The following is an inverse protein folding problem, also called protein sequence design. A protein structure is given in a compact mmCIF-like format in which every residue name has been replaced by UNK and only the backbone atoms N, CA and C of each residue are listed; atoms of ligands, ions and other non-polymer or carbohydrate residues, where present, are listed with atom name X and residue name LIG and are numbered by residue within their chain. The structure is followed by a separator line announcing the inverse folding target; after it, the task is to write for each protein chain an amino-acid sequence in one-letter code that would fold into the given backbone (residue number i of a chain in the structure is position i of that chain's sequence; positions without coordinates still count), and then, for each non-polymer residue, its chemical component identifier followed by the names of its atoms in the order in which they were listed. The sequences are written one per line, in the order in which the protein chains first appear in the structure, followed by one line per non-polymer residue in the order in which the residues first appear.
data_IF_762613391990
#
_entry.id   IF_762613391990
#
_cell.length_a   1.000
_cell.length_b   1.000
_cell.length_c   1.000
_cell.angle_alpha   90.00
_cell.angle_beta   90.00
_cell.angle_gamma   90.00
#
_symmetry.space_group_name_H-M   'P 1'
#
loop_
_entity.id
_entity.type
_entity.pdbx_description
1 polymer ?
#
# COMPACT_ATOMS: atom_id res chain seq x y z
N UNK A 1 8.36 -11.38 -13.99
CA UNK A 1 8.73 -10.17 -14.24
C UNK A 1 10.23 -10.37 -13.10
N UNK A 2 10.92 -9.66 -12.82
CA UNK A 2 12.04 -9.84 -11.83
C UNK A 2 11.39 -7.91 -10.66
N UNK A 3 11.88 -8.42 -9.18
CA UNK A 3 12.08 -7.57 -8.54
C UNK A 3 12.56 -6.26 -8.65
N UNK A 4 13.75 -6.30 -9.60
CA UNK A 4 14.95 -5.54 -10.39
C UNK A 4 14.02 -4.37 -11.40
N UNK A 5 12.86 -5.19 -12.57
CA UNK A 5 12.67 -4.87 -13.16
C UNK A 5 11.29 -4.06 -12.45
N UNK A 6 10.67 -4.18 -11.22
CA UNK A 6 9.46 -3.56 -11.17
C UNK A 6 9.87 -2.39 -10.71
N UNK A 7 11.36 -2.41 -9.88
CA UNK A 7 12.19 -1.38 -8.79
C UNK A 7 12.12 -0.31 -9.76
N UNK A 8 13.37 -0.63 -10.96
CA UNK A 8 13.29 0.34 -12.35
C UNK A 8 12.39 0.90 -12.64
N UNK A 9 10.96 0.14 -13.05
CA UNK A 9 10.25 0.69 -13.79
C UNK A 9 9.38 1.70 -12.77
N UNK A 10 9.07 1.23 -11.68
CA UNK A 10 8.26 1.85 -10.57
C UNK A 10 9.02 3.78 -10.69
N UNK A 11 10.37 3.42 -10.34
CA UNK A 11 11.34 4.65 -10.33
C UNK A 11 11.50 5.56 -11.47
N UNK A 12 11.58 5.09 -12.99
CA UNK A 12 11.12 5.46 -13.89
C UNK A 12 10.02 6.11 -13.98
N UNK A 13 8.93 5.98 -13.55
CA UNK A 13 7.11 6.33 -13.55
C UNK A 13 7.49 7.77 -13.00
N UNK A 14 7.86 7.25 -11.38
CA UNK A 14 7.88 8.36 -10.10
C UNK A 14 8.47 9.54 -10.82
N UNK A 15 10.02 9.54 -11.34
CA UNK A 15 10.78 10.52 -12.03
C UNK A 15 9.78 11.09 -13.22
N UNK A 16 8.92 10.87 -13.80
CA UNK A 16 7.61 11.06 -15.00
C UNK A 16 7.18 12.03 -13.77
N UNK A 17 6.38 11.32 -13.17
CA UNK A 17 5.26 12.29 -12.25
C UNK A 17 5.74 13.51 -11.38
N UNK A 18 7.47 13.52 -11.44
CA UNK A 18 8.00 14.13 -10.19
C UNK A 18 7.94 15.39 -11.37
N UNK A 19 8.76 15.25 -12.82
CA UNK A 19 8.74 16.21 -13.59
C UNK A 19 7.50 17.04 -14.43
N UNK A 20 6.84 16.09 -14.42
CA UNK A 20 4.97 16.30 -14.65
C UNK A 20 4.97 17.47 -13.60
N UNK A 21 4.78 17.52 -12.27
CA UNK A 21 4.66 17.82 -11.18
C UNK A 21 5.38 19.35 -11.14
N UNK A 22 6.60 19.46 -11.64
CA UNK A 22 7.83 20.60 -11.69
C UNK A 22 6.84 21.69 -12.90
N UNK A 23 6.63 20.90 -13.89
CA UNK A 23 6.44 21.98 -15.51
C UNK A 23 4.89 21.78 -15.21
N UNK A 24 3.67 21.32 -14.17
CA UNK A 24 2.55 21.85 -13.81
C UNK A 24 2.64 23.03 -12.51
N UNK A 25 3.23 23.20 -11.23
CA UNK A 25 3.65 23.85 -10.29
C UNK A 25 4.78 25.15 -10.41
N UNK A 26 5.82 24.58 -11.14
CA UNK A 26 6.79 25.53 -11.60
C UNK A 26 8.05 25.52 -10.22
N UNK A 27 7.64 24.79 -8.93
CA UNK A 27 8.23 24.69 -8.12
C UNK A 27 8.66 23.56 -7.19
N UNK A 28 9.75 23.38 -6.80
CA UNK A 28 10.03 22.13 -5.88
C UNK A 28 10.90 22.49 -4.51
N UNK A 29 10.12 22.52 -3.87
CA UNK A 29 10.96 22.72 -2.33
C UNK A 29 12.44 21.94 -2.29
N UNK A 30 11.60 20.71 -2.24
CA UNK A 30 13.04 19.43 -1.55
C UNK A 30 12.73 18.28 -2.95
N UNK A 31 13.48 18.19 -4.33
CA UNK A 31 13.72 17.15 -5.07
C UNK A 31 14.00 15.91 -4.51
N UNK A 32 14.53 15.50 -3.25
CA UNK A 32 14.52 14.15 -2.80
C UNK A 32 13.07 14.08 -2.04
N UNK A 33 12.48 14.80 -1.51
CA UNK A 33 11.41 14.19 -0.92
C UNK A 33 10.62 14.36 -1.80
N UNK A 34 10.23 15.25 -2.72
CA UNK A 34 8.90 15.22 -3.79
C UNK A 34 9.42 14.13 -4.65
N UNK A 35 10.51 13.27 -5.57
CA UNK A 35 10.79 11.98 -5.90
C UNK A 35 10.20 11.24 -4.76
N UNK A 36 10.65 11.04 -3.80
CA UNK A 36 10.31 9.93 -2.55
C UNK A 36 9.08 9.77 -2.47
N UNK A 37 8.04 11.05 -2.54
CA UNK A 37 6.83 11.39 -2.35
C UNK A 37 6.16 10.31 -3.61
N UNK A 38 6.55 10.71 -4.42
CA UNK A 38 6.07 10.04 -5.66
C UNK A 38 6.30 8.51 -6.01
N UNK A 39 7.75 8.12 -5.95
CA UNK A 39 7.93 7.17 -5.78
C UNK A 39 7.08 5.99 -4.64
N UNK A 40 6.95 6.56 -3.40
CA UNK A 40 5.51 5.98 -2.76
C UNK A 40 4.38 5.74 -3.33
N UNK A 41 3.73 6.88 -3.81
CA UNK A 41 2.91 7.04 -4.36
C UNK A 41 2.42 6.35 -5.86
N UNK A 42 3.60 5.80 -6.84
CA UNK A 42 3.40 5.28 -7.94
C UNK A 42 3.62 3.99 -7.06
N UNK A 43 4.57 3.55 -6.36
CA UNK A 43 4.17 2.46 -5.82
C UNK A 43 2.73 1.68 -5.09
N UNK A 44 2.44 2.47 -4.16
CA UNK A 44 0.87 2.19 -3.58
C UNK A 44 -0.04 2.26 -4.63
N UNK A 45 -0.21 2.79 -5.60
CA UNK A 45 -1.23 2.77 -6.83
C UNK A 45 -0.67 1.47 -7.55
N UNK A 46 0.07 1.30 -7.91
CA UNK A 46 0.85 0.19 -8.91
C UNK A 46 0.45 -1.13 -8.31
N UNK A 47 1.22 -1.48 -6.85
CA UNK A 47 0.75 -2.42 -5.99
C UNK A 47 -0.69 -2.67 -5.57
N UNK A 48 -1.58 -1.39 -5.10
CA UNK A 48 -2.85 -1.36 -4.96
C UNK A 48 -3.99 -2.51 -6.92
N UNK A 49 -3.26 -1.42 -7.96
CA UNK A 49 -3.88 -2.08 -9.13
C UNK A 49 -3.76 -3.40 -9.15
N UNK A 50 -2.38 -4.51 -9.23
CA UNK A 50 -2.24 -5.51 -9.28
C UNK A 50 -2.96 -6.26 -8.53
N UNK A 51 -2.82 -6.07 -7.17
CA UNK A 51 -4.29 -6.80 -6.24
C UNK A 51 -5.83 -6.24 -6.92
N UNK A 52 -6.10 -5.29 -7.36
CA UNK A 52 -7.32 -5.05 -7.47
C UNK A 52 -7.82 -6.02 -8.99
N UNK A 53 -6.71 -6.54 -9.81
CA UNK A 53 -6.78 -7.69 -10.71
C UNK A 53 -7.30 -8.99 -10.12
N UNK A 54 -7.01 -9.69 -8.79
CA UNK A 54 -7.59 -10.90 -8.25
C UNK A 54 -7.53 -10.28 -6.71
N UNK A 55 -8.75 -9.60 -6.19
CA UNK A 55 -8.88 -9.51 -4.57
C UNK A 55 -9.23 -10.83 -4.03
N UNK A 56 -9.56 -11.89 -4.78
CA UNK A 56 -9.66 -12.85 -3.87
C UNK A 56 -8.35 -13.60 -3.30
N UNK A 57 -7.33 -13.61 -4.57
CA UNK A 57 -6.18 -14.27 -4.31
C UNK A 57 -5.08 -13.12 -2.61
N UNK A 58 -5.47 -12.30 -2.57
CA UNK A 58 -5.47 -11.30 -1.27
C UNK A 58 -5.96 -11.56 -0.42
N UNK A 59 -7.99 -11.70 -0.24
CA UNK A 59 -8.54 -12.95 0.82
C UNK A 59 -7.73 -13.85 1.29
N UNK A 60 -7.59 -14.82 0.32
CA UNK A 60 -6.54 -15.82 0.86
C UNK A 60 -5.55 -15.90 1.66
N UNK A 61 -4.86 -15.09 0.86
CA UNK A 61 -3.69 -14.34 2.09
C UNK A 61 -4.22 -13.74 3.43
N UNK A 62 -4.91 -13.17 3.53
CA UNK A 62 -5.35 -12.31 4.68
C UNK A 62 -5.80 -13.92 5.43
N UNK A 63 -6.46 -14.53 5.07
CA UNK A 63 -7.29 -15.53 5.74
C UNK A 63 -5.24 -16.62 6.32
N UNK A 64 -4.20 -16.46 6.07
CA UNK A 64 -3.07 -17.30 6.10
C UNK A 64 -2.73 -16.52 7.13
N UNK A 65 -2.62 -15.40 6.88
CA UNK A 65 -1.99 -14.34 7.76
C UNK A 65 -2.84 -14.54 9.31
N UNK A 66 -4.05 -14.08 9.32
CA UNK A 66 -4.71 -13.87 9.91
C UNK A 66 -4.69 -15.40 11.25
N UNK A 67 -4.39 -16.86 10.61
CA UNK A 67 -4.46 -18.15 11.36
C UNK A 67 -2.57 -17.83 12.08
N UNK A 68 -1.80 -17.26 10.98
CA UNK A 68 -0.64 -17.37 11.67
C UNK A 68 0.14 -16.39 12.84
N UNK A 69 -1.12 -15.17 13.13
CA UNK A 69 -1.22 -14.17 13.74
C UNK A 69 -1.94 -14.38 15.06
N UNK A 70 -3.01 -15.13 14.76
CA UNK A 70 -3.46 -15.84 16.11
C UNK A 70 -2.88 -17.32 16.75
N UNK A 71 -1.84 -17.61 16.35
CA UNK A 71 -1.14 -18.62 16.59
C UNK A 71 0.03 -18.00 17.11
N UNK A 72 0.81 -16.80 16.82
CA UNK A 72 1.50 -16.22 17.32
C UNK A 72 1.04 -15.56 18.67
N UNK A 73 -0.06 -14.94 18.52
CA UNK A 73 0.01 -13.79 20.47
C UNK A 73 -0.94 -14.39 20.56
N UNK A 74 -1.53 -16.20 20.50
CA UNK A 74 -2.35 -16.75 21.81
C UNK A 74 -0.65 -17.16 22.85
N UNK A 75 0.46 -17.17 22.50
CA UNK A 75 1.52 -17.56 23.08
C UNK A 75 2.05 -16.27 23.77
N UNK A 76 1.87 -15.05 23.73
CA UNK A 76 2.63 -13.97 24.23
C UNK A 76 1.46 -13.63 25.05
N UNK A 77 1.97 -12.16 26.11
CA UNK A 77 1.24 -11.38 26.88
C UNK A 77 -0.02 -11.08 26.72
N UNK A 78 -0.12 -10.81 24.65
CA UNK A 78 -1.47 -10.30 24.51
C UNK A 78 -2.28 -11.58 23.45
N UNK A 79 -2.22 -12.44 24.58
CA UNK A 79 -3.30 -13.35 24.08
C UNK A 79 -5.11 -12.85 23.97
N UNK A 80 -5.00 -12.38 25.10
CA UNK A 80 -6.29 -11.51 24.93
C UNK A 80 -7.09 -10.87 23.12
N UNK A 81 -5.89 -10.77 22.19
CA UNK A 81 -5.84 -10.51 21.23
C UNK A 81 -6.29 -11.61 19.99
N UNK A 82 -5.99 -12.69 20.27
CA UNK A 82 -5.96 -13.58 19.54
C UNK A 82 -7.01 -14.27 19.26
N UNK A 83 -8.25 -13.67 19.80
CA UNK A 83 -9.96 -13.94 19.42
C UNK A 83 -10.29 -12.89 18.11
N UNK A 84 -9.47 -12.45 18.18
CA UNK A 84 -9.72 -11.19 17.27
C UNK A 84 -9.33 -11.47 15.52
N UNK A 85 -8.46 -11.88 15.39
CA UNK A 85 -7.88 -12.54 14.10
C UNK A 85 -8.83 -13.64 13.33
N UNK A 86 -9.32 -14.96 14.20
CA UNK A 86 -10.72 -15.42 13.49
C UNK A 86 -11.69 -14.88 13.16
N UNK A 87 -12.12 -13.43 13.78
CA UNK A 87 -13.38 -12.96 13.26
C UNK A 87 -12.70 -11.83 11.90
N UNK A 88 -11.67 -11.61 12.15
CA UNK A 88 -11.02 -11.03 10.74
C UNK A 88 -10.80 -11.88 9.50
N UNK A 89 -10.57 -13.21 9.39
CA UNK A 89 -10.30 -14.18 9.07
C UNK A 89 -11.73 -14.87 7.90
N UNK A 90 -12.57 -14.39 9.02
CA UNK A 90 -14.19 -14.94 8.45
C UNK A 90 -14.59 -13.71 7.31
N UNK A 91 -14.55 -12.53 7.53
CA UNK A 91 -14.37 -11.17 6.76
C UNK A 91 -13.36 -10.93 6.03
N UNK A 92 -12.50 -11.58 5.25
CA UNK A 92 -10.85 -11.66 4.88
C UNK A 92 -11.53 -11.06 3.79
N UNK A 93 -12.43 -11.42 2.72
CA UNK A 93 -12.58 -10.84 1.00
C UNK A 93 -12.91 -9.48 1.57
N UNK A 94 -13.88 -8.38 2.91
CA UNK A 94 -14.20 -7.46 2.95
C UNK A 94 -12.71 -6.30 3.41
N UNK A 95 -11.59 -7.27 4.16
CA UNK A 95 -10.54 -6.48 4.60
C UNK A 95 -9.59 -6.38 3.52
N UNK A 96 -9.29 -7.15 2.39
CA UNK A 96 -9.05 -7.82 1.47
C UNK A 96 -9.55 -6.35 0.60
N UNK A 97 -10.56 -5.76 0.14
CA UNK A 97 -11.42 -4.97 -1.29
C UNK A 97 -11.11 -3.38 -0.29
N UNK A 98 -11.08 -3.30 0.88
CA UNK A 98 -10.84 -2.22 1.75
C UNK A 98 -9.56 -1.96 1.77
N UNK A 99 -8.93 -2.78 2.04
CA UNK A 99 -7.12 -2.57 2.19
C UNK A 99 -6.59 -2.37 0.43
N UNK A 100 -6.92 -3.05 -0.32
CA UNK A 100 -6.63 -2.11 -1.59
C UNK A 100 -7.41 -1.04 -1.81
N UNK A 101 -8.59 -0.77 -1.81
CA UNK A 101 -8.88 0.58 -2.43
C UNK A 101 -8.33 1.69 -1.14
N UNK A 102 -8.02 1.34 0.15
CA UNK A 102 -6.63 2.26 0.74
C UNK A 102 -6.00 2.52 0.10
N UNK A 103 -4.78 1.40 -0.33
CA UNK A 103 -3.57 1.18 -0.63
C UNK A 103 -3.86 2.46 -2.09
N UNK A 104 -4.73 2.21 -2.87
CA UNK A 104 -4.57 3.11 -3.75
C UNK A 104 -5.04 4.65 -3.58
N UNK A 105 -5.99 4.90 -2.67
CA UNK A 105 -6.08 6.11 -1.83
C UNK A 105 -5.20 7.19 -1.30
N UNK A 106 -4.50 6.26 -0.50
CA UNK A 106 -3.06 6.43 -0.44
C UNK A 106 -1.80 6.94 -1.08
N UNK A 107 -2.16 6.33 -2.30
CA UNK A 107 -0.77 6.37 -3.30
C UNK A 107 -1.20 8.11 -4.26
N UNK A 108 -2.41 7.47 -3.94
CA UNK A 108 -3.35 8.75 -4.75
C UNK A 108 -3.22 10.26 -4.23
N UNK A 109 -3.24 9.98 -2.79
CA UNK A 109 -2.83 11.44 -1.68
C UNK A 109 -1.46 11.30 -1.11
N UNK A 110 -0.51 10.70 -1.86
CA UNK A 110 0.87 11.09 -1.48
C UNK A 110 1.15 11.95 -3.13
N UNK A 111 0.74 11.25 -4.19
CA UNK A 111 1.10 12.00 -5.68
C UNK A 111 0.58 13.57 -5.52
N UNK A 112 -1.03 13.40 -4.85
CA UNK A 112 -1.21 14.95 -4.60
C UNK A 112 -0.74 15.70 -3.71
N UNK A 113 -0.07 14.80 -2.92
CA UNK A 113 0.10 15.89 -1.35
C UNK A 113 -1.03 16.04 -0.90
N UNK A 114 -2.03 15.53 -0.81
CA UNK A 114 -3.40 15.32 0.27
C UNK A 114 -2.86 15.34 1.35
N UNK A 115 -3.54 16.11 2.37
CA UNK A 115 -3.53 15.44 3.40
C UNK A 115 -2.32 15.48 4.46
N UNK A 116 -0.97 16.31 4.16
CA UNK A 116 -0.03 16.53 4.74
C UNK A 116 0.37 16.03 5.88
N UNK A 117 -0.60 16.17 7.26
CA UNK A 117 -0.93 15.85 8.37
C UNK A 117 -1.00 15.01 9.08
N UNK A 118 -1.79 14.00 7.81
CA UNK A 118 -2.43 12.73 8.30
C UNK A 118 -1.34 10.81 7.91
N UNK A 119 -0.49 11.52 7.21
CA UNK A 119 0.99 10.89 6.95
C UNK A 119 2.14 11.37 7.42
#
# INVERSE_FOLDING_TARGET
MTLTSMVIGVGIAALIVTLAIYFLKGEIKNWLISFLQNFAGVLFIFSGLVKAVDPLGTAYKMQDYFAEFEATFSGTAFNFLAPMFPWFSQQADIVSVVMIVFEIALGVMLIIGFLRKLT
#
